data_IF_181961862843
#
_entry.id   IF_181961862843
#
_cell.length_a   1.000
_cell.length_b   1.000
_cell.length_c   1.000
_cell.angle_alpha   90.00
_cell.angle_beta   90.00
_cell.angle_gamma   90.00
#
_symmetry.space_group_name_H-M   'P 1'
#
loop_
_entity.id
_entity.type
_entity.pdbx_description
1 polymer ?
#
# COMPACT_ATOMS: atom_id res chain seq x y z
N UNK A 1 -11.51 -21.52 21.57
CA UNK A 1 -9.92 -21.35 21.40
C UNK A 1 -9.24 -20.11 20.89
N UNK A 2 -7.79 -19.91 21.33
CA UNK A 2 -7.52 -18.47 21.03
C UNK A 2 -6.83 -18.56 19.34
N UNK A 3 -7.36 -17.57 19.03
CA UNK A 3 -7.43 -16.73 17.06
C UNK A 3 -6.14 -17.16 17.69
N UNK A 4 -5.29 -17.65 16.42
CA UNK A 4 -3.50 -17.80 16.76
C UNK A 4 -2.66 -16.36 16.59
N UNK A 5 -1.98 -16.32 16.81
CA UNK A 5 -1.51 -14.83 17.18
C UNK A 5 -0.32 -14.87 16.03
N UNK A 6 -1.15 -13.73 15.24
CA UNK A 6 -0.69 -13.67 13.54
C UNK A 6 0.63 -12.34 14.36
N UNK A 7 2.23 -12.56 13.49
CA UNK A 7 2.97 -11.86 13.51
C UNK A 7 3.22 -11.13 12.33
N UNK A 8 3.33 -9.58 12.10
CA UNK A 8 3.63 -8.96 10.84
C UNK A 8 5.00 -8.76 10.81
N UNK A 9 5.53 -9.17 9.99
CA UNK A 9 7.41 -8.70 9.71
C UNK A 9 7.34 -7.76 10.06
N UNK A 10 7.03 -6.71 8.82
CA UNK A 10 7.11 -5.40 9.23
C UNK A 10 7.10 -4.77 10.37
N UNK A 11 6.17 -4.92 11.46
CA UNK A 11 6.32 -4.41 12.94
C UNK A 11 6.93 -5.17 13.64
N UNK A 12 7.04 -6.21 13.74
CA UNK A 12 8.55 -6.78 13.97
C UNK A 12 9.98 -6.41 13.69
N UNK A 13 10.47 -5.63 12.61
CA UNK A 13 11.43 -5.15 12.28
C UNK A 13 11.11 -4.00 12.64
N UNK A 14 10.39 -3.10 12.61
CA UNK A 14 10.05 -1.56 13.33
C UNK A 14 10.31 -1.93 14.80
N UNK A 15 9.71 -2.63 15.31
CA UNK A 15 9.79 -3.29 17.08
C UNK A 15 11.57 -3.29 17.35
N UNK A 16 11.98 -4.03 16.23
CA UNK A 16 13.21 -4.99 16.48
C UNK A 16 14.42 -3.26 16.02
N UNK A 17 13.99 -2.71 15.29
CA UNK A 17 14.83 -1.01 15.32
C UNK A 17 14.41 0.17 16.65
N UNK A 18 13.75 -0.45 17.01
CA UNK A 18 12.70 0.48 17.65
C UNK A 18 13.44 -0.16 19.51
N UNK A 19 13.87 -0.98 19.15
CA UNK A 19 14.51 -1.65 20.54
C UNK A 19 15.86 -1.66 20.56
N UNK A 20 16.67 -1.64 19.24
CA UNK A 20 17.51 -1.39 19.33
C UNK A 20 18.05 0.01 19.16
N UNK A 21 17.38 1.21 18.63
CA UNK A 21 18.07 2.25 19.27
C UNK A 21 17.49 3.09 20.66
N UNK A 22 16.61 2.28 21.28
CA UNK A 22 16.46 2.25 22.81
C UNK A 22 17.52 1.84 23.82
N UNK A 23 17.98 0.58 23.10
CA UNK A 23 19.25 0.12 23.81
C UNK A 23 20.88 1.26 23.58
N UNK A 24 20.49 1.91 22.72
CA UNK A 24 21.95 3.05 22.29
C UNK A 24 21.48 4.17 22.97
N UNK A 25 20.35 4.68 23.31
CA UNK A 25 19.98 5.70 23.96
C UNK A 25 20.16 5.36 25.59
N UNK A 26 20.11 3.94 26.11
CA UNK A 26 20.57 3.91 27.05
C UNK A 26 22.07 3.98 27.28
N UNK A 27 22.41 2.86 26.59
CA UNK A 27 24.09 3.25 26.60
C UNK A 27 24.45 4.93 26.29
N UNK A 28 24.10 6.10 25.96
CA UNK A 28 24.15 7.00 25.62
C UNK A 28 24.09 7.85 26.97
N UNK A 29 22.64 7.20 27.63
CA UNK A 29 22.68 7.87 29.05
C UNK A 29 23.24 7.83 29.94
N UNK A 30 23.90 6.35 30.10
CA UNK A 30 24.56 5.56 31.12
C UNK A 30 26.31 6.17 30.63
N UNK A 31 26.75 6.63 29.62
CA UNK A 31 28.02 7.25 29.54
C UNK A 31 27.95 8.47 29.96
N UNK A 32 27.08 9.71 29.54
CA UNK A 32 27.05 10.97 29.72
C UNK A 32 26.54 10.84 31.00
N UNK A 33 25.94 10.19 32.12
CA UNK A 33 25.65 10.17 33.57
C UNK A 33 27.38 10.00 34.21
N UNK A 34 27.82 8.81 33.83
CA UNK A 34 29.48 8.28 33.95
C UNK A 34 30.36 9.61 33.82
N UNK A 35 30.41 9.73 32.70
CA UNK A 35 31.50 11.89 31.95
C UNK A 35 30.69 12.77 33.12
N UNK A 36 29.63 12.85 33.43
CA UNK A 36 29.28 13.71 34.29
C UNK A 36 29.68 13.67 35.92
N UNK A 37 30.10 12.54 36.32
CA UNK A 37 29.64 12.08 37.74
C UNK A 37 31.39 11.24 38.04
N UNK A 38 32.10 11.02 37.14
CA UNK A 38 33.36 9.96 37.30
C UNK A 38 34.44 10.84 37.71
N UNK A 39 35.06 10.78 38.33
CA UNK A 39 35.91 11.77 39.39
C UNK A 39 35.31 13.17 39.68
N UNK A 40 34.37 12.96 40.08
CA UNK A 40 33.08 14.49 40.42
C UNK A 40 33.40 14.18 41.87
N UNK A 41 33.41 14.73 42.92
CA UNK A 41 32.30 14.96 43.95
C UNK A 41 31.44 15.38 43.88
N UNK A 42 30.41 14.20 44.18
CA UNK A 42 28.88 14.98 44.30
C UNK A 42 27.92 15.56 45.25
N UNK A 43 29.22 16.28 46.07
CA UNK A 43 28.89 17.28 46.91
C UNK A 43 30.23 18.02 47.83
N UNK A 44 30.14 19.34 47.93
CA UNK A 44 30.91 19.76 49.14
C UNK A 44 30.74 19.44 50.72
N UNK A 45 31.89 19.71 51.05
CA UNK A 45 31.78 20.02 52.83
C UNK A 45 31.66 18.70 52.90
N UNK A 46 31.42 18.69 54.80
CA UNK A 46 30.84 17.27 55.54
C UNK A 46 29.89 16.90 54.87
N UNK A 47 28.53 17.59 54.91
CA UNK A 47 27.63 17.21 54.08
C UNK A 47 27.39 16.42 52.35
N UNK A 48 28.90 17.42 51.68
CA UNK A 48 28.60 16.60 50.68
C UNK A 48 29.37 14.73 50.62
N UNK A 49 30.44 14.89 51.87
CA UNK A 49 30.84 13.43 52.12
C UNK A 49 30.15 12.74 52.31
N UNK A 50 28.54 13.21 52.99
CA UNK A 50 27.48 12.19 53.50
C UNK A 50 26.84 11.87 52.28
N UNK A 51 26.43 12.62 51.31
CA UNK A 51 25.59 12.71 50.02
C UNK A 51 26.74 11.67 49.32
N UNK A 52 27.75 11.73 49.08
CA UNK A 52 28.58 10.96 47.97
C UNK A 52 28.84 9.54 48.38
N UNK A 53 28.83 8.70 49.77
CA UNK A 53 28.83 7.74 50.64
C UNK A 53 27.96 7.08 50.15
N UNK A 54 26.06 7.81 50.07
CA UNK A 54 24.79 7.23 49.48
C UNK A 54 24.76 7.08 48.26
N UNK A 55 25.00 8.12 47.58
CA UNK A 55 24.38 8.24 46.42
C UNK A 55 25.78 7.42 45.39
N UNK A 56 26.88 7.68 45.32
CA UNK A 56 27.82 7.32 44.84
C UNK A 56 27.87 5.91 44.23
N UNK A 57 27.30 4.87 45.36
CA UNK A 57 27.61 3.60 45.16
C UNK A 57 25.73 3.25 44.25
N UNK A 58 25.14 3.83 44.20
CA UNK A 58 23.49 3.58 43.53
C UNK A 58 24.49 4.40 42.16
N UNK A 59 25.04 5.42 41.97
CA UNK A 59 25.00 6.22 40.37
C UNK A 59 26.14 4.62 39.94
N UNK A 60 27.53 4.79 40.35
CA UNK A 60 27.88 3.69 39.60
C UNK A 60 27.41 2.15 39.61
N UNK A 61 26.18 1.50 40.10
CA UNK A 61 25.49 0.24 40.09
C UNK A 61 24.46 0.43 38.95
N UNK A 62 23.96 1.77 38.45
CA UNK A 62 23.03 2.57 37.53
C UNK A 62 23.53 2.42 36.54
N UNK A 63 25.11 2.98 35.96
CA UNK A 63 25.79 3.08 35.09
C UNK A 63 26.24 1.31 34.87
N UNK A 64 27.12 0.88 36.11
CA UNK A 64 28.10 -0.39 35.40
C UNK A 64 26.85 -1.77 35.10
N UNK A 65 25.95 -1.58 36.15
CA UNK A 65 24.95 -2.97 36.19
C UNK A 65 23.61 -3.34 35.74
N UNK A 66 23.23 -2.05 36.27
CA UNK A 66 21.70 -2.00 35.43
C UNK A 66 21.72 -1.63 34.07
N UNK A 67 21.89 -0.68 33.38
CA UNK A 67 22.71 -0.10 32.42
C UNK A 67 23.08 -0.91 31.13
N UNK A 68 23.91 -1.25 31.69
CA UNK A 68 24.64 -2.65 30.28
C UNK A 68 23.55 -3.45 30.42
N UNK A 69 23.07 -4.28 31.74
CA UNK A 69 21.65 -5.37 31.74
C UNK A 69 21.20 -4.83 30.60
N UNK A 70 20.34 -3.62 30.87
CA UNK A 70 19.39 -3.46 29.71
C UNK A 70 19.83 -3.07 28.69
N UNK A 71 20.92 -2.26 28.12
CA UNK A 71 21.69 -2.64 27.08
C UNK A 71 21.50 -3.97 26.12
N UNK A 72 22.31 -4.74 27.07
CA UNK A 72 21.86 -6.57 26.38
C UNK A 72 20.81 -7.03 26.01
N UNK A 73 19.84 -6.89 27.32
CA UNK A 73 18.87 -7.38 27.38
C UNK A 73 17.79 -6.69 26.10
N UNK A 74 17.80 -5.50 25.49
CA UNK A 74 17.18 -4.41 24.59
C UNK A 74 17.96 -5.32 22.90
N UNK A 75 19.14 -5.50 22.96
CA UNK A 75 19.63 -5.55 22.04
C UNK A 75 19.75 -6.93 21.74
N UNK A 76 19.60 -8.19 22.44
CA UNK A 76 19.43 -9.59 22.86
C UNK A 76 17.82 -9.57 21.88
N UNK A 77 16.43 -8.89 22.97
CA UNK A 77 15.39 -8.35 22.00
C UNK A 77 15.04 -8.28 20.57
N UNK A 78 15.93 -7.45 20.19
CA UNK A 78 16.08 -6.96 19.09
C UNK A 78 16.63 -7.88 18.22
N UNK A 79 17.99 -8.51 18.26
CA UNK A 79 18.03 -10.08 17.57
C UNK A 79 17.00 -10.78 17.33
N UNK A 80 16.76 -11.25 18.56
CA UNK A 80 15.55 -11.68 18.51
C UNK A 80 14.01 -11.72 17.60
N UNK A 81 14.19 -10.57 17.65
CA UNK A 81 13.18 -9.92 16.35
C UNK A 81 13.42 -9.96 15.03
N UNK A 82 14.73 -9.15 14.32
CA UNK A 82 15.60 -9.41 13.35
C UNK A 82 15.13 -10.83 13.28
N UNK A 83 16.27 -12.20 13.96
CA UNK A 83 16.09 -13.33 13.23
C UNK A 83 14.40 -14.13 12.73
N UNK A 84 13.47 -13.66 14.21
CA UNK A 84 11.71 -13.57 13.65
C UNK A 84 11.45 -13.31 12.49
N UNK A 85 11.66 -11.94 12.25
CA UNK A 85 11.28 -11.13 10.68
C UNK A 85 12.04 -12.33 9.68
N UNK A 86 13.52 -12.42 9.88
CA UNK A 86 14.45 -13.04 8.65
C UNK A 86 13.44 -14.75 8.20
N UNK A 87 13.22 -14.98 9.64
CA UNK A 87 12.57 -16.40 8.92
C UNK A 87 11.61 -16.31 8.31
N UNK A 88 9.92 -15.52 8.93
CA UNK A 88 9.13 -14.79 8.52
C UNK A 88 9.63 -14.22 6.71
N UNK A 89 10.14 -13.33 6.44
CA UNK A 89 11.15 -13.02 5.08
C UNK A 89 11.22 -14.12 4.07
N UNK A 90 12.34 -15.08 4.61
CA UNK A 90 12.72 -16.71 4.30
C UNK A 90 11.49 -17.69 4.00
N UNK A 91 10.57 -18.09 4.11
CA UNK A 91 9.13 -18.66 4.47
C UNK A 91 8.75 -17.88 3.51
N UNK A 92 8.47 -16.79 3.31
CA UNK A 92 7.49 -15.78 2.49
C UNK A 92 8.35 -16.21 1.43
N UNK A 93 9.46 -15.58 1.25
CA UNK A 93 10.17 -16.08 -0.33
C UNK A 93 10.25 -17.25 -0.57
N UNK A 94 10.74 -18.43 0.26
CA UNK A 94 10.30 -20.29 -0.30
C UNK A 94 8.71 -20.46 -0.71
N UNK A 95 7.67 -20.11 -0.31
CA UNK A 95 6.31 -20.22 -0.71
C UNK A 95 6.40 -19.51 -1.64
N UNK A 96 6.66 -18.27 -2.05
CA UNK A 96 7.21 -17.22 -3.54
C UNK A 96 7.40 -18.25 -4.22
N UNK A 97 8.60 -18.73 -4.24
CA UNK A 97 9.38 -19.71 -5.01
C UNK A 97 9.05 -21.40 -4.92
N UNK A 98 8.05 -21.54 -3.96
CA UNK A 98 7.51 -22.90 -4.31
C UNK A 98 5.79 -22.76 -5.41
N UNK A 99 4.91 -21.83 -5.51
CA UNK A 99 4.34 -21.30 -6.04
C UNK A 99 4.67 -21.23 -7.38
N UNK A 100 5.64 -20.32 -7.79
CA UNK A 100 6.27 -20.44 -8.89
C UNK A 100 6.65 -21.32 -9.84
N UNK A 101 7.25 -22.67 -8.95
CA UNK A 101 7.81 -24.13 -9.37
C UNK A 101 6.69 -24.95 -9.57
N UNK A 102 5.39 -24.82 -8.82
CA UNK A 102 4.42 -25.78 -9.13
C UNK A 102 3.65 -25.61 -10.33
N UNK A 103 3.98 -25.56 -11.60
CA UNK A 103 3.89 -25.59 -13.00
C UNK A 103 4.13 -26.95 -13.15
N UNK A 104 5.00 -27.62 -12.94
CA UNK A 104 5.73 -28.60 -12.94
C UNK A 104 5.98 -29.46 -12.07
N UNK A 105 4.96 -30.02 -11.23
CA UNK A 105 4.42 -31.43 -11.09
C UNK A 105 5.87 -32.67 -10.11
N UNK A 106 6.42 -32.08 -9.26
CA UNK A 106 7.45 -32.42 -8.34
C UNK A 106 7.09 -32.15 -6.80
N UNK A 107 6.98 -33.39 -5.97
CA UNK A 107 6.33 -33.03 -4.72
C UNK A 107 7.83 -33.60 -3.57
N UNK A 108 8.59 -32.45 -2.77
CA UNK A 108 9.16 -33.03 -1.91
C UNK A 108 8.91 -33.04 -0.75
N UNK A 109 9.15 -34.43 0.16
CA UNK A 109 7.69 -34.07 1.44
C UNK A 109 9.11 -33.70 2.53
N UNK A 110 8.42 -32.46 3.54
CA UNK A 110 9.07 -31.97 4.40
C UNK A 110 9.09 -33.26 5.85
N UNK A 111 10.37 -33.15 5.97
CA UNK A 111 10.29 -34.08 7.58
C UNK A 111 10.54 -32.58 8.42
N UNK A 112 9.34 -33.12 9.31
CA UNK A 112 9.32 -31.85 10.45
C UNK A 112 9.63 -32.74 11.98
N UNK A 113 10.15 -32.21 13.29
CA UNK A 113 10.22 -32.96 14.21
C UNK A 113 9.30 -33.11 14.87
N UNK A 114 9.03 -34.06 15.80
CA UNK A 114 8.12 -34.05 16.67
C UNK A 114 7.60 -33.07 17.77
N UNK A 115 6.04 -32.12 17.23
CA UNK A 115 5.63 -31.04 18.37
C UNK A 115 5.97 -29.94 17.03
N UNK A 116 6.45 -29.74 16.23
CA UNK A 116 6.00 -28.89 15.11
C UNK A 116 4.66 -28.95 14.12
N UNK A 117 3.80 -28.18 14.42
CA UNK A 117 2.40 -28.16 13.20
C UNK A 117 3.19 -27.21 12.70
N UNK A 118 3.93 -27.55 11.38
CA UNK A 118 3.84 -26.47 10.00
C UNK A 118 2.41 -26.74 9.52
N UNK A 119 1.62 -25.66 9.62
CA UNK A 119 0.23 -25.66 9.18
C UNK A 119 0.97 -26.38 7.14
N UNK A 120 0.15 -27.58 6.71
CA UNK A 120 0.00 -28.15 5.20
C UNK A 120 0.66 -27.13 4.46
N UNK A 121 0.58 -27.28 2.94
CA UNK A 121 1.26 -26.47 2.03
C UNK A 121 -0.28 -25.53 1.55
N UNK A 122 -1.59 -25.99 1.64
CA UNK A 122 -2.86 -25.79 1.36
C UNK A 122 -3.07 -24.89 2.76
N UNK A 123 -2.65 -24.96 3.96
CA UNK A 123 -3.13 -24.53 5.33
C UNK A 123 -1.90 -22.92 5.12
N UNK A 124 -1.21 -23.10 4.70
CA UNK A 124 -0.10 -21.60 4.32
C UNK A 124 -0.52 -20.78 2.79
N UNK A 125 -1.25 -21.44 2.41
CA UNK A 125 -1.98 -20.55 0.89
C UNK A 125 -3.39 -20.05 1.76
N UNK A 126 -4.11 -20.81 2.43
CA UNK A 126 -5.31 -20.30 2.67
C UNK A 126 -4.67 -19.50 3.82
N UNK A 127 -3.93 -19.37 5.03
CA UNK A 127 -3.68 -17.98 5.51
C UNK A 127 -3.04 -16.59 4.66
N UNK A 128 -2.43 -16.98 3.71
CA UNK A 128 -1.36 -15.82 2.83
C UNK A 128 -2.80 -15.15 1.93
N UNK A 129 -3.70 -16.27 1.48
CA UNK A 129 -5.15 -15.42 0.83
C UNK A 129 -6.01 -14.27 1.81
N UNK A 130 -6.34 -15.16 2.89
CA UNK A 130 -6.25 -14.57 4.08
C UNK A 130 -5.80 -13.24 4.56
N UNK A 131 -4.57 -13.50 4.38
CA UNK A 131 -3.90 -11.59 4.35
C UNK A 131 -4.01 -10.62 4.08
N UNK A 132 -4.47 -11.30 2.43
CA UNK A 132 -4.21 -10.23 1.42
C UNK A 132 -5.61 -10.09 1.42
N UNK A 133 -6.61 -10.64 1.70
CA UNK A 133 -8.35 -10.40 1.69
C UNK A 133 -8.34 -9.10 2.70
N UNK A 134 -7.95 -9.38 4.18
CA UNK A 134 -7.66 -9.00 5.60
C UNK A 134 -7.52 -7.62 4.93
N UNK A 135 -6.28 -7.08 4.30
CA UNK A 135 -5.50 -6.21 3.44
C UNK A 135 -6.37 -5.46 2.54
N UNK A 136 -7.08 -6.01 1.76
CA UNK A 136 -7.98 -5.06 1.17
C UNK A 136 -9.15 -4.51 1.41
N UNK A 137 -9.97 -5.50 2.86
CA UNK A 137 -10.77 -5.44 3.31
C UNK A 137 -10.90 -4.03 4.27
N UNK A 138 -9.49 -3.57 4.91
CA UNK A 138 -8.67 -2.29 5.55
C UNK A 138 -8.68 -1.22 4.37
N UNK A 139 -7.91 -1.30 3.25
CA UNK A 139 -7.78 -0.69 2.10
C UNK A 139 -9.11 0.05 1.90
N UNK A 140 -10.23 -0.92 1.69
CA UNK A 140 -10.97 -0.16 0.64
C UNK A 140 -12.13 1.23 1.69
N UNK A 141 -11.95 0.80 3.44
CA UNK A 141 -11.99 1.15 4.25
C UNK A 141 -11.58 2.91 4.09
N UNK A 142 -10.60 2.80 3.42
CA UNK A 142 -9.22 4.14 3.74
C UNK A 142 -9.94 5.43 2.49
N UNK A 143 -10.49 4.72 1.86
CA UNK A 143 -10.79 6.11 0.39
C UNK A 143 -11.57 5.29 -0.75
N UNK A 144 -11.28 5.38 -1.97
CA UNK A 144 -12.22 4.97 -3.02
C UNK A 144 -11.38 3.97 -3.74
N UNK A 145 -9.69 3.88 -3.79
CA UNK A 145 -8.96 3.06 -4.83
C UNK A 145 -9.32 1.64 -4.61
N UNK A 146 -10.00 0.95 -4.04
CA UNK A 146 -10.48 -0.75 -4.30
C UNK A 146 -11.92 -0.44 -4.98
N UNK A 147 -12.68 0.49 -4.63
CA UNK A 147 -13.98 0.32 -5.37
C UNK A 147 -13.84 1.12 -6.31
N UNK A 148 -12.60 2.30 -6.99
CA UNK A 148 -12.79 2.06 -8.04
C UNK A 148 -11.09 2.00 -8.95
N UNK A 149 -10.64 1.36 -8.64
CA UNK A 149 -9.49 0.42 -9.59
C UNK A 149 -9.25 -0.52 -8.87
N UNK A 150 -9.62 -1.46 -8.51
CA UNK A 150 -9.56 -2.85 -7.74
C UNK A 150 -10.86 -3.59 -7.97
N UNK A 151 -12.13 -3.48 -6.93
CA UNK A 151 -13.32 -4.09 -7.11
C UNK A 151 -14.20 -3.19 -7.88
N UNK A 152 -13.58 -3.37 -9.46
CA UNK A 152 -14.30 -3.00 -10.72
C UNK A 152 -14.32 -3.69 -11.84
N UNK A 153 -15.61 -3.91 -12.34
CA UNK A 153 -16.00 -4.93 -13.77
C UNK A 153 -15.43 -3.92 -14.86
N UNK A 154 -14.74 -4.35 -15.92
CA UNK A 154 -14.59 -3.61 -16.85
C UNK A 154 -15.53 -2.92 -17.22
N UNK A 155 -17.20 -3.41 -17.28
CA UNK A 155 -18.04 -2.92 -17.58
C UNK A 155 -18.40 -1.82 -16.75
N UNK A 156 -17.75 -1.22 -16.00
CA UNK A 156 -18.04 -0.44 -15.02
C UNK A 156 -16.75 0.99 -15.73
N UNK A 157 -15.14 0.24 -15.59
CA UNK A 157 -14.75 0.62 -15.98
C UNK A 157 -14.93 1.33 -17.58
N UNK A 158 -15.48 0.76 -18.47
CA UNK A 158 -16.19 0.93 -19.75
C UNK A 158 -17.21 2.85 -19.64
N UNK A 159 -17.72 2.38 -18.86
CA UNK A 159 -19.01 3.11 -18.33
C UNK A 159 -18.72 4.29 -17.56
N UNK A 160 -17.59 4.42 -16.65
CA UNK A 160 -16.59 5.55 -16.13
C UNK A 160 -15.92 6.59 -17.35
N UNK A 161 -15.39 6.03 -18.52
CA UNK A 161 -15.56 7.12 -19.47
C UNK A 161 -16.55 7.26 -20.16
N UNK A 162 -17.73 7.31 -20.29
CA UNK A 162 -18.65 7.60 -21.04
C UNK A 162 -19.14 7.98 -21.96
N UNK A 163 -19.67 8.46 -22.65
CA UNK A 163 -20.11 8.60 -23.85
C UNK A 163 -19.43 9.87 -24.36
N UNK A 164 -18.70 9.89 -26.24
CA UNK A 164 -18.42 10.14 -26.99
C UNK A 164 -19.53 12.06 -26.54
N UNK A 165 -18.66 12.87 -26.65
CA UNK A 165 -19.38 14.71 -26.90
C UNK A 165 -19.77 14.80 -28.57
N UNK A 166 -20.44 15.18 -29.18
CA UNK A 166 -20.33 14.71 -30.02
C UNK A 166 -20.98 16.70 -31.04
N UNK A 167 -20.02 17.12 -31.78
CA UNK A 167 -19.93 18.35 -32.55
C UNK A 167 -20.38 18.66 -33.76
N UNK A 168 -21.12 20.18 -34.08
CA UNK A 168 -21.22 19.99 -35.19
C UNK A 168 -22.93 19.80 -35.69
N UNK A 169 -23.22 20.25 -36.49
CA UNK A 169 -24.73 20.41 -36.91
C UNK A 169 -25.08 18.71 -36.68
N UNK A 170 -26.55 18.76 -36.53
CA UNK A 170 -27.22 17.18 -36.52
C UNK A 170 -26.74 16.48 -37.40
N UNK A 171 -26.95 16.84 -38.48
CA UNK A 171 -26.50 15.56 -39.99
C UNK A 171 -25.06 15.82 -40.30
N UNK A 172 -24.30 16.49 -39.60
CA UNK A 172 -22.72 15.94 -39.70
C UNK A 172 -21.97 15.73 -38.80
N UNK A 173 -22.51 15.69 -36.94
CA UNK A 173 -22.03 15.40 -36.16
C UNK A 173 -20.83 14.84 -36.25
N UNK A 174 -19.79 15.38 -35.46
CA UNK A 174 -18.59 14.17 -35.53
C UNK A 174 -18.01 14.45 -33.64
N UNK A 175 -16.89 13.53 -33.44
CA UNK A 175 -16.74 13.43 -31.80
C UNK A 175 -15.85 14.53 -31.77
N UNK A 176 -16.09 14.89 -30.26
CA UNK A 176 -14.80 16.36 -30.08
C UNK A 176 -13.78 15.45 -29.50
N UNK A 177 -12.89 16.06 -29.83
CA UNK A 177 -11.23 15.45 -29.24
C UNK A 177 -10.36 16.91 -28.38
N UNK A 178 -9.34 16.37 -27.34
CA UNK A 178 -8.73 17.26 -26.87
C UNK A 178 -7.64 17.67 -27.64
N UNK A 179 -6.65 18.32 -27.09
CA UNK A 179 -5.40 18.70 -27.56
C UNK A 179 -4.06 17.64 -27.99
N UNK A 180 -4.66 16.37 -27.44
CA UNK A 180 -3.72 15.08 -27.37
C UNK A 180 -4.55 14.13 -28.59
N UNK A 181 -5.93 14.58 -28.79
CA UNK A 181 -6.47 13.85 -30.03
C UNK A 181 -7.34 12.25 -29.34
N UNK A 182 -7.83 12.48 -28.30
CA UNK A 182 -8.70 11.75 -27.36
C UNK A 182 -9.87 12.03 -27.54
N UNK A 183 -11.06 11.59 -27.35
CA UNK A 183 -12.44 11.80 -27.26
C UNK A 183 -12.82 12.47 -26.23
N UNK A 184 -13.26 13.52 -26.40
CA UNK A 184 -13.67 13.98 -25.50
C UNK A 184 -15.29 13.68 -25.06
N UNK A 185 -16.03 13.09 -23.87
CA UNK A 185 -16.84 12.58 -23.22
C UNK A 185 -17.50 13.18 -22.10
N UNK A 186 -18.63 12.77 -22.31
CA UNK A 186 -19.70 13.31 -20.99
C UNK A 186 -20.36 11.84 -19.87
N UNK A 187 -21.16 12.22 -19.42
CA UNK A 187 -21.67 11.08 -18.72
C UNK A 187 -21.33 10.06 -17.84
N UNK A 188 -19.96 10.24 -17.31
CA UNK A 188 -19.14 9.47 -17.07
C UNK A 188 -19.98 8.73 -15.75
N UNK A 189 -20.15 7.24 -15.45
CA UNK A 189 -20.23 6.70 -14.26
C UNK A 189 -19.55 6.88 -13.51
N UNK A 190 -19.48 6.77 -12.07
CA UNK A 190 -18.60 6.58 -10.59
C UNK A 190 -18.72 5.13 -10.58
N UNK A 191 -17.83 4.32 -11.07
CA UNK A 191 -17.33 2.73 -10.18
C UNK A 191 -17.98 2.08 -9.19
N UNK A 192 -18.06 3.34 -7.88
CA UNK A 192 -18.61 3.63 -6.63
C UNK A 192 -20.22 3.25 -6.29
N UNK A 193 -20.68 3.38 -7.43
CA UNK A 193 -22.17 3.29 -7.87
C UNK A 193 -22.46 1.12 -7.67
N UNK A 194 -21.62 1.13 -7.97
CA UNK A 194 -21.10 -0.25 -7.73
C UNK A 194 -21.72 -1.24 -8.72
N UNK A 195 -21.71 -2.46 -9.35
CA UNK A 195 -22.25 -3.46 -10.59
C UNK A 195 -24.16 -2.79 -10.56
N UNK A 196 -23.68 -2.46 -11.73
CA UNK A 196 -25.92 -2.40 -12.17
C UNK A 196 -25.96 -0.60 -11.88
N UNK A 197 -25.48 -0.34 -11.76
CA UNK A 197 -25.44 1.59 -11.45
C UNK A 197 -26.83 1.73 -12.68
N UNK A 198 -26.53 1.47 -13.90
CA UNK A 198 -27.56 1.97 -14.53
C UNK A 198 -28.95 1.32 -15.09
N UNK A 199 -29.67 0.50 -13.80
CA UNK A 199 -30.72 -0.53 -13.41
C UNK A 199 -31.06 -0.03 -11.82
N UNK A 200 -30.19 0.61 -11.57
CA UNK A 200 -30.83 1.23 -9.83
C UNK A 200 -31.10 2.91 -10.52
N UNK A 201 -29.90 3.44 -10.57
CA UNK A 201 -29.87 4.99 -10.77
C UNK A 201 -30.69 5.69 -12.22
N UNK A 202 -30.95 6.67 -12.05
CA UNK A 202 -31.63 7.39 -13.27
C UNK A 202 -30.52 8.86 -13.39
N UNK A 203 -30.83 9.30 -14.63
CA UNK A 203 -30.11 10.50 -14.46
C UNK A 203 -31.03 11.32 -13.89
N UNK A 204 -30.33 12.79 -12.95
CA UNK A 204 -28.69 13.25 -13.33
C UNK A 204 -27.64 12.30 -11.99
N UNK A 205 -28.42 11.63 -11.17
CA UNK A 205 -27.88 10.81 -10.11
C UNK A 205 -26.69 9.85 -10.45
N UNK A 206 -27.45 9.22 -11.59
CA UNK A 206 -26.07 8.01 -12.37
C UNK A 206 -25.10 8.76 -12.80
N UNK A 207 -24.96 10.04 -13.31
CA UNK A 207 -23.79 10.47 -13.59
C UNK A 207 -22.90 11.30 -12.38
N UNK A 208 -23.43 11.78 -10.65
CA UNK A 208 -22.91 12.31 -9.89
C UNK A 208 -22.01 11.23 -9.49
N UNK A 209 -20.60 11.67 -8.87
CA UNK A 209 -19.39 11.17 -7.93
C UNK A 209 -20.66 10.56 -6.63
N UNK A 210 -20.23 9.35 -6.86
CA UNK A 210 -20.64 8.75 -5.30
C UNK A 210 -19.52 8.97 -3.87
N UNK A 211 -18.56 9.88 -4.15
CA UNK A 211 -17.78 10.37 -3.57
C UNK A 211 -18.14 11.64 -2.79
N UNK A 212 -19.51 11.76 -2.66
CA UNK A 212 -19.72 13.31 -2.31
C UNK A 212 -19.99 13.76 -0.35
N UNK A 213 -18.72 13.78 0.07
CA UNK A 213 -19.13 14.36 1.60
C UNK A 213 -20.03 15.08 2.07
N UNK A 214 -20.85 14.75 2.79
CA UNK A 214 -21.45 15.87 3.78
C UNK A 214 -21.49 17.46 3.27
N UNK A 215 -22.27 18.17 3.27
CA UNK A 215 -22.20 19.51 3.00
C UNK A 215 -21.61 20.10 1.72
N UNK A 216 -21.01 18.93 0.90
CA UNK A 216 -20.64 19.37 -0.61
C UNK A 216 -21.70 19.39 -1.65
N UNK A 217 -21.78 20.18 -2.72
CA UNK A 217 -22.81 19.50 -3.88
C UNK A 217 -22.22 19.01 -4.45
N UNK A 218 -23.48 17.89 -5.22
CA UNK A 218 -23.19 16.82 -5.74
C UNK A 218 -22.16 17.34 -6.72
N UNK A 219 -21.59 16.44 -7.78
CA UNK A 219 -20.75 16.90 -9.44
C UNK A 219 -20.95 15.89 -9.85
N UNK A 220 -20.99 15.89 -11.40
CA UNK A 220 -20.51 14.91 -11.75
C UNK A 220 -19.27 14.52 -11.74
N UNK A 221 -19.07 13.13 -12.11
CA UNK A 221 -17.97 12.22 -11.62
C UNK A 221 -17.24 12.43 -12.89
N UNK A 222 -15.61 12.79 -12.41
CA UNK A 222 -14.90 12.32 -13.41
C UNK A 222 -13.77 11.26 -13.69
N UNK A 223 -13.55 11.16 -15.08
CA UNK A 223 -12.46 10.56 -15.18
C UNK A 223 -11.35 10.69 -16.44
N UNK A 224 -10.35 10.55 -16.80
CA UNK A 224 -9.57 11.21 -17.75
C UNK A 224 -9.73 10.13 -18.75
N UNK A 225 -8.61 10.50 -19.63
CA UNK A 225 -8.93 9.80 -20.91
C UNK A 225 -8.71 7.83 -21.11
N UNK A 226 -7.89 7.55 -19.86
CA UNK A 226 -8.26 5.98 -19.15
C UNK A 226 -8.69 5.56 -18.07
N UNK A 227 -9.63 4.68 -18.13
CA UNK A 227 -10.24 4.23 -17.14
C UNK A 227 -9.40 2.56 -16.84
N UNK A 228 -8.73 2.80 -15.89
CA UNK A 228 -7.53 2.01 -15.02
C UNK A 228 -7.83 0.79 -13.64
N UNK A 229 -7.47 0.07 -13.48
CA UNK A 229 -7.47 -0.82 -12.66
C UNK A 229 -5.97 -1.90 -12.32
N UNK A 230 -6.15 -2.47 -11.27
CA UNK A 230 -5.49 -3.63 -10.97
C UNK A 230 -6.10 -5.06 -11.37
N UNK A 231 -5.21 -5.88 -11.55
CA UNK A 231 -5.67 -6.95 -11.92
C UNK A 231 -6.30 -8.07 -10.88
N UNK A 232 -5.86 -7.98 -9.94
CA UNK A 232 -6.03 -8.66 -8.61
C UNK A 232 -5.55 -7.90 -7.36
N UNK A 233 -5.62 -8.71 -6.34
CA UNK A 233 -5.73 -8.14 -4.54
C UNK A 233 -4.30 -8.02 -4.46
N UNK A 234 -3.40 -8.90 -4.93
CA UNK A 234 -1.69 -9.13 -4.35
C UNK A 234 -1.04 -7.75 -4.54
N UNK A 235 -1.69 -7.78 -6.22
CA UNK A 235 -0.80 -6.50 -6.96
C UNK A 235 -0.81 -4.94 -6.59
N UNK A 236 -2.25 -4.85 -5.89
CA UNK A 236 -2.56 -3.92 -5.43
C UNK A 236 -2.43 -3.98 -3.96
N UNK A 237 -2.04 -5.00 -3.51
CA UNK A 237 -1.67 -4.66 -1.67
C UNK A 237 -0.25 -4.62 -1.67
N UNK A 238 0.71 -5.01 -2.32
CA UNK A 238 1.98 -5.03 -2.63
C UNK A 238 2.33 -3.58 -3.13
N UNK A 239 1.77 -2.84 -4.44
CA UNK A 239 1.49 -1.87 -4.45
C UNK A 239 1.31 -0.44 -3.23
N UNK A 240 0.34 -0.83 -2.53
CA UNK A 240 0.39 0.26 -1.36
C UNK A 240 1.21 0.13 -0.20
N UNK A 241 1.33 -1.40 0.07
CA UNK A 241 3.11 -1.25 0.88
C UNK A 241 4.27 -0.47 0.52
N UNK A 242 4.71 -0.66 -0.72
CA UNK A 242 5.83 -0.10 -1.45
C UNK A 242 5.22 1.55 -0.97
N UNK A 243 4.30 2.34 -2.08
CA UNK A 243 4.18 3.75 -1.41
C UNK A 243 3.59 3.73 -0.31
N UNK A 244 3.33 3.36 0.46
CA UNK A 244 3.29 3.44 2.21
C UNK A 244 4.45 4.18 2.99
N UNK A 245 5.21 3.45 2.54
CA UNK A 245 6.87 3.90 3.24
C UNK A 245 7.28 4.87 2.34
N UNK A 246 6.86 5.36 1.64
CA UNK A 246 7.78 6.57 0.32
C UNK A 246 6.66 7.42 0.33
N UNK A 247 5.27 7.98 1.51
CA UNK A 247 4.70 9.05 1.57
C UNK A 247 5.53 10.01 1.92
N UNK A 248 5.39 11.27 1.06
CA UNK A 248 6.15 12.55 1.59
C UNK A 248 6.11 13.45 2.85
N UNK A 249 6.74 13.68 3.56
CA UNK A 249 5.99 14.57 4.63
C UNK A 249 5.35 15.58 4.64
N UNK A 250 5.60 16.59 3.44
CA UNK A 250 5.39 17.53 3.12
C UNK A 250 3.53 17.28 1.61
N UNK A 251 3.08 18.20 1.80
CA UNK A 251 1.67 17.72 0.67
C UNK A 251 2.46 18.23 -1.19
N UNK A 252 2.06 17.66 -2.10
CA UNK A 252 0.92 16.44 -2.06
C UNK A 252 1.62 15.28 -1.86
N UNK A 253 0.72 14.66 -0.79
CA UNK A 253 1.22 13.12 -0.36
C UNK A 253 0.94 12.17 -1.48
N UNK A 254 1.84 12.45 -2.63
CA UNK A 254 1.27 11.34 -3.48
C UNK A 254 2.71 10.59 -3.75
N UNK A 255 3.00 9.45 -4.02
CA UNK A 255 3.82 8.83 -4.79
C UNK A 255 3.99 8.32 -6.14
N UNK A 256 4.46 8.62 -6.68
CA UNK A 256 4.53 7.64 -7.98
C UNK A 256 5.81 6.65 -7.84
N UNK A 257 5.35 5.57 -8.82
CA UNK A 257 6.68 4.51 -9.51
C UNK A 257 6.20 3.69 -10.14
N UNK A 258 6.99 2.56 -10.32
CA UNK A 258 7.03 1.80 -11.71
C UNK A 258 6.52 0.39 -10.98
N UNK A 259 5.99 -0.28 -11.60
CA UNK A 259 5.48 -1.36 -11.45
C UNK A 259 6.70 -2.14 -10.98
N UNK A 260 7.29 -2.31 -11.61
CA UNK A 260 8.58 -2.85 -11.00
C UNK A 260 9.18 -2.84 -10.02
N UNK A 261 8.93 -1.44 -9.16
CA UNK A 261 9.46 -1.13 -8.17
C UNK A 261 8.82 -1.79 -7.35
N UNK A 262 7.56 -2.26 -6.99
CA UNK A 262 6.68 -2.89 -6.45
C UNK A 262 6.59 -4.44 -6.19
N UNK A 263 6.58 -4.80 -7.46
CA UNK A 263 6.64 -6.64 -7.87
C UNK A 263 8.19 -6.85 -8.20
N UNK A 264 8.87 -6.03 -8.39
CA UNK A 264 10.15 -6.77 -8.97
C UNK A 264 10.59 -6.42 -10.29
N UNK A 265 11.69 -6.56 -10.94
CA UNK A 265 12.13 -6.94 -12.25
C UNK A 265 10.65 -7.70 -13.36
N UNK A 266 10.92 -7.57 -14.35
CA UNK A 266 9.67 -8.26 -15.04
C UNK A 266 8.45 -7.55 -15.82
N UNK A 267 8.32 -7.97 -16.71
CA UNK A 267 6.99 -7.49 -17.21
C UNK A 267 5.66 -7.58 -16.13
N UNK A 268 4.83 -7.07 -16.25
CA UNK A 268 3.60 -6.67 -15.30
C UNK A 268 2.59 -6.36 -15.83
N UNK A 269 1.75 -6.50 -16.75
CA UNK A 269 0.94 -5.61 -17.80
C UNK A 269 -0.15 -6.86 -17.48
N UNK A 270 0.07 -8.09 -17.08
CA UNK A 270 -0.91 -8.49 -16.83
C UNK A 270 -1.46 -8.66 -15.38
N UNK A 271 -1.22 -7.80 -15.03
CA UNK A 271 -1.62 -7.43 -13.25
C UNK A 271 -2.00 -6.17 -12.92
N UNK A 272 -2.47 -5.20 -14.73
CA UNK A 272 -3.39 -4.19 -14.98
C UNK A 272 -4.54 -4.39 -15.88
N UNK A 273 -5.51 -3.27 -15.73
CA UNK A 273 -6.53 -3.42 -16.75
C UNK A 273 -6.74 -2.05 -17.22
N UNK A 274 -7.22 -1.94 -17.87
CA UNK A 274 -7.89 -0.39 -18.57
C UNK A 274 -8.22 -0.71 -19.82
N UNK A 275 -9.41 0.81 -20.08
CA UNK A 275 -9.78 0.61 -21.22
C UNK A 275 -9.47 2.54 -21.55
N UNK A 276 -9.65 2.83 -22.53
CA UNK A 276 -10.18 4.04 -23.71
C UNK A 276 -10.84 4.45 -24.77
N UNK A 277 -11.95 4.95 -25.35
CA UNK A 277 -12.49 5.23 -25.99
C UNK A 277 -11.52 5.30 -27.60
N UNK A 278 -12.01 4.50 -28.33
CA UNK A 278 -10.87 4.42 -29.67
C UNK A 278 -10.99 5.83 -30.09
N UNK A 279 -9.78 6.68 -30.66
CA UNK A 279 -9.61 8.28 -31.07
C UNK A 279 -10.00 7.98 -32.26
N UNK A 280 -9.97 6.71 -33.02
CA UNK A 280 -10.23 6.70 -34.67
C UNK A 280 -11.25 6.00 -35.27
N UNK A 281 -11.86 5.14 -34.76
CA UNK A 281 -13.37 4.56 -34.33
C UNK A 281 -14.07 4.76 -33.55
N UNK A 282 -14.67 6.12 -32.57
CA UNK A 282 -15.24 6.23 -30.95
C UNK A 282 -16.41 5.35 -31.53
N UNK A 283 -17.42 5.35 -32.20
CA UNK A 283 -18.66 5.14 -32.28
C UNK A 283 -18.36 3.96 -33.26
N UNK A 284 -19.24 2.44 -32.88
CA UNK A 284 -19.99 1.49 -34.12
C UNK A 284 -20.99 2.60 -34.90
N UNK A 285 -21.31 1.41 -35.97
CA UNK A 285 -22.32 1.76 -36.85
C UNK A 285 -23.81 1.73 -36.27
N UNK A 286 -23.72 1.26 -35.39
CA UNK A 286 -25.66 1.43 -34.12
C UNK A 286 -24.99 2.25 -33.11
N UNK A 287 -23.90 3.12 -33.05
CA UNK A 287 -23.71 4.58 -32.19
C UNK A 287 -23.63 3.71 -30.79
N UNK A 288 -22.64 2.99 -31.09
CA UNK A 288 -22.33 2.12 -29.41
C UNK A 288 -20.92 2.91 -29.53
N UNK A 289 -19.84 3.01 -28.47
CA UNK A 289 -18.77 3.24 -28.14
C UNK A 289 -18.00 1.78 -27.87
N UNK A 290 -16.90 2.68 -29.11
CA UNK A 290 -15.94 1.42 -29.03
C UNK A 290 -14.62 1.48 -28.21
N UNK A 291 -14.42 0.75 -27.62
CA UNK A 291 -13.06 1.21 -26.48
C UNK A 291 -11.61 0.03 -27.16
N UNK A 292 -10.62 0.74 -26.51
CA UNK A 292 -9.78 -0.15 -26.96
C UNK A 292 -8.97 -0.33 -25.08
N UNK A 293 -8.19 -1.47 -25.52
CA UNK A 293 -7.35 -1.81 -24.19
C UNK A 293 -6.64 -1.43 -24.19
N UNK A 294 -5.83 -0.32 -23.20
CA UNK A 294 -4.67 0.25 -22.57
C UNK A 294 -3.41 -0.80 -22.52
N UNK A 295 -2.64 -0.46 -23.32
CA UNK A 295 -0.84 -0.90 -23.16
C UNK A 295 -0.46 0.09 -21.89
N UNK A 296 0.01 -1.02 -21.10
CA UNK A 296 0.64 -0.75 -19.46
C UNK A 296 2.36 -0.50 -19.83
N UNK A 297 3.01 -0.67 -20.86
CA UNK A 297 4.25 -0.74 -21.06
C UNK A 297 4.97 0.41 -20.78
N UNK A 298 5.98 0.56 -19.69
CA UNK A 298 6.66 2.15 -19.27
C UNK A 298 4.99 2.43 -18.41
N UNK A 299 4.13 1.98 -17.94
CA UNK A 299 3.53 2.74 -17.24
C UNK A 299 3.57 2.79 -15.66
N UNK A 300 3.00 4.08 -15.25
CA UNK A 300 3.68 3.79 -13.86
C UNK A 300 2.15 3.56 -12.70
N UNK A 301 2.09 3.66 -11.66
CA UNK A 301 1.61 3.34 -10.21
C UNK A 301 1.36 5.34 -9.42
N UNK A 302 0.25 5.58 -9.76
CA UNK A 302 0.53 6.67 -8.71
C UNK A 302 -0.71 6.32 -7.37
N UNK A 303 -0.45 6.34 -6.31
CA UNK A 303 -1.20 6.40 -5.20
C UNK A 303 -0.84 7.90 -4.91
N UNK A 304 -2.17 8.03 -3.67
CA UNK A 304 -2.37 9.02 -3.85
C UNK A 304 -2.77 9.07 -1.75
N UNK A 305 -2.07 9.54 -1.37
CA UNK A 305 -2.62 9.55 0.39
C UNK A 305 -3.54 10.72 1.27
N UNK A 306 -4.03 10.66 2.06
CA UNK A 306 -4.56 12.27 2.94
C UNK A 306 -4.02 11.51 4.25
N UNK A 307 -3.93 12.69 5.13
CA UNK A 307 -3.61 12.81 6.62
C UNK A 307 -4.84 12.11 7.56
N UNK A 308 -5.05 10.78 8.31
CA UNK A 308 -5.73 10.38 8.89
C UNK A 308 -6.40 10.89 9.73
N UNK A 309 -6.01 12.71 10.46
CA UNK A 309 -6.34 13.06 11.66
C UNK A 309 -5.62 12.53 12.71
N UNK A 310 -5.08 11.51 12.99
CA UNK A 310 -4.18 10.76 13.57
C UNK A 310 -2.70 10.70 13.61
N UNK A 311 -2.40 11.66 13.00
CA UNK A 311 -0.58 12.03 12.50
C UNK A 311 -0.01 10.41 11.58
N UNK A 312 -1.07 9.89 11.46
CA UNK A 312 -1.04 9.08 10.41
C UNK A 312 -1.25 9.02 8.78
N UNK A 313 -1.43 8.14 7.65
CA UNK A 313 -2.31 8.15 6.42
C UNK A 313 -3.10 7.64 5.74
N UNK A 314 -3.82 8.07 5.39
CA UNK A 314 -4.83 6.66 4.65
C UNK A 314 -4.84 6.81 3.06
N UNK A 315 -4.77 5.81 2.30
CA UNK A 315 -5.21 5.28 1.01
C UNK A 315 -6.10 6.39 0.53
N UNK A 316 -5.91 7.50 -0.21
CA UNK A 316 -7.21 7.87 -0.74
C UNK A 316 -7.60 7.16 -2.06
N UNK A 317 -6.34 6.77 -3.11
CA UNK A 317 -6.68 6.38 -4.46
C UNK A 317 -5.00 6.23 -5.17
N UNK A 318 -5.41 4.56 -5.10
CA UNK A 318 -4.38 4.44 -6.34
C UNK A 318 -4.83 4.01 -7.55
N UNK A 319 -3.90 4.22 -8.66
CA UNK A 319 -4.56 3.62 -9.88
C UNK A 319 -3.17 3.68 -11.23
N UNK A 320 -3.35 2.56 -11.99
CA UNK A 320 -2.33 2.62 -12.96
C UNK A 320 -2.24 4.24 -13.90
N UNK A 321 -1.39 4.20 -13.72
CA UNK A 321 -1.18 5.32 -14.90
C UNK A 321 -0.18 5.37 -16.66
N UNK A 322 -1.15 5.09 -17.69
CA UNK A 322 -0.14 4.56 -18.52
C UNK A 322 0.24 5.86 -19.30
N UNK A 323 1.15 5.42 -20.40
CA UNK A 323 2.07 6.49 -20.89
C UNK A 323 1.33 6.57 -22.60
N UNK A 324 1.22 7.95 -23.16
CA UNK A 324 0.10 8.20 -24.11
C UNK A 324 1.05 7.37 -25.14
N UNK A 325 2.24 7.53 -25.56
CA UNK A 325 3.03 6.91 -27.04
C UNK A 325 2.70 5.53 -26.72
N UNK A 326 1.90 5.23 -25.93
CA UNK A 326 1.79 3.54 -26.47
C UNK A 326 0.31 3.30 -26.56
N UNK A 327 -0.69 4.44 -25.85
CA UNK A 327 -2.02 4.60 -26.48
C UNK A 327 -2.59 5.69 -26.64
N UNK A 328 -1.61 5.52 -28.19
CA UNK A 328 -2.21 7.24 -29.06
C UNK A 328 -3.46 7.74 -29.25
N UNK A 329 -3.45 8.79 -29.21
CA UNK A 329 -4.99 9.74 -30.05
C UNK A 329 -4.55 9.56 -31.18
N UNK A 330 -5.96 10.61 -31.75
CA UNK A 330 -6.19 10.67 -33.30
C UNK A 330 -4.70 10.83 -34.27
#
# INVERSE_FOLDING_TARGET
MSEGFQAHSDHIGTAAGQVHGHADRVASHAGNLDAATRGRLLGRGKYGQIVEKAVRPIVDSMITDMSKAMEHGHRSIGHGLEMTKKNLDDAEERIRKTLRKHADGERDPIKLKPGQNALGEDGMRDQYERRVATRIDALDKEGHGVGRHLDVTDDQLKDRLGTPVMQGPAHAQVPAYDNKGYVVSTNKIDPLHGPKAKEKLQPPDLYLDADVKPGESPRNHKCGTYATAFGDNESFMYADQYARGRIPETPPHEVTFSPGDAWGPGDHSDRLRGYYVDPKEPLDAAGNVRYRNVDFTGATIKAIYRPDGNGGFKLHTMFPEPLNHHNPGR
#
